data_IF_712288828483
#
_entry.id   IF_712288828483
#
_cell.length_a   1.000
_cell.length_b   1.000
_cell.length_c   1.000
_cell.angle_alpha   90.00
_cell.angle_beta   90.00
_cell.angle_gamma   90.00
#
_symmetry.space_group_name_H-M   'P 1'
#
loop_
_entity.id
_entity.type
_entity.pdbx_description
1 polymer ?
#
# COMPACT_ATOMS: atom_id res chain seq x y z
N UNK A 1 -12.73 -3.45 17.68
CA UNK A 1 -14.01 -3.77 16.57
C UNK A 1 -12.93 -4.75 15.43
N UNK A 2 -13.41 -5.88 14.81
CA UNK A 2 -13.03 -6.88 14.24
C UNK A 2 -14.02 -6.75 13.27
N UNK A 3 -13.66 -6.36 11.91
CA UNK A 3 -14.45 -6.28 11.26
C UNK A 3 -15.25 -7.91 10.12
N UNK A 4 -16.30 -8.47 10.05
CA UNK A 4 -16.98 -9.17 10.02
C UNK A 4 -17.44 -9.31 8.40
N UNK A 5 -17.76 -8.36 7.60
CA UNK A 5 -17.90 -7.97 5.95
C UNK A 5 -17.28 -7.17 5.58
N UNK A 6 -17.00 -6.78 4.21
CA UNK A 6 -16.31 -5.89 3.77
C UNK A 6 -17.15 -3.95 4.14
N UNK A 7 -18.49 -4.46 4.20
CA UNK A 7 -19.10 -3.63 4.31
C UNK A 7 -19.22 -2.15 5.73
N UNK A 8 -18.52 -3.43 6.69
CA UNK A 8 -18.03 -3.32 7.86
C UNK A 8 -16.55 -2.80 8.15
N UNK A 9 -15.77 -3.53 7.58
CA UNK A 9 -14.51 -3.05 7.70
C UNK A 9 -14.15 -1.77 6.66
N UNK A 10 -15.36 -1.23 5.39
CA UNK A 10 -15.46 0.34 5.19
C UNK A 10 -15.80 0.54 6.12
N UNK A 11 -16.56 0.87 6.99
CA UNK A 11 -17.05 1.75 7.93
C UNK A 11 -16.22 1.37 8.98
N UNK A 12 -15.64 0.70 9.27
CA UNK A 12 -14.55 0.91 10.68
C UNK A 12 -13.59 1.98 9.77
N UNK A 13 -12.71 1.84 8.81
CA UNK A 13 -11.96 2.72 7.54
C UNK A 13 -12.52 4.05 8.05
N UNK A 14 -13.93 3.99 7.71
CA UNK A 14 -14.74 5.75 7.82
C UNK A 14 -14.75 6.15 8.72
N UNK A 15 -15.28 5.21 10.10
CA UNK A 15 -15.05 6.33 11.49
C UNK A 15 -13.78 6.11 11.97
N UNK A 16 -13.21 5.26 11.79
CA UNK A 16 -11.39 5.79 11.79
C UNK A 16 -10.70 6.91 10.74
N UNK A 17 -11.04 7.40 9.81
CA UNK A 17 -11.10 8.32 9.25
C UNK A 17 -11.69 9.63 9.85
N UNK A 18 -12.84 9.99 9.97
CA UNK A 18 -13.79 10.70 10.78
C UNK A 18 -13.32 11.20 12.48
N UNK A 19 -12.14 10.20 12.82
CA UNK A 19 -11.63 10.27 14.34
C UNK A 19 -10.39 10.52 13.69
N UNK A 20 -9.33 11.41 13.19
CA UNK A 20 -8.32 11.75 13.36
C UNK A 20 -7.35 10.58 12.91
N UNK A 21 -7.58 9.60 12.34
CA UNK A 21 -7.07 8.65 12.41
C UNK A 21 -5.95 8.88 10.78
N UNK A 22 -6.08 9.22 9.91
CA UNK A 22 -5.11 9.94 8.81
C UNK A 22 -4.25 10.77 9.37
N UNK A 23 -4.82 11.47 10.34
CA UNK A 23 -4.20 12.97 10.75
C UNK A 23 -2.73 12.20 11.24
N UNK A 24 -3.01 11.08 12.17
CA UNK A 24 -1.98 10.70 13.05
C UNK A 24 -1.15 9.31 12.17
N UNK A 25 -1.53 9.08 11.16
CA UNK A 25 -0.57 8.44 9.99
C UNK A 25 0.20 9.32 9.47
N UNK A 26 -0.53 10.92 9.17
CA UNK A 26 0.42 11.47 8.62
C UNK A 26 1.07 12.43 9.55
N UNK A 27 1.33 12.50 10.64
CA UNK A 27 2.22 12.73 11.31
C UNK A 27 3.18 11.44 11.63
N UNK A 28 3.06 10.49 11.79
CA UNK A 28 4.09 9.12 11.77
C UNK A 28 5.01 9.25 10.62
N UNK A 29 4.60 9.78 9.41
CA UNK A 29 5.82 10.04 8.24
C UNK A 29 6.36 11.04 8.69
N UNK A 30 5.85 12.08 9.06
CA UNK A 30 6.63 13.37 9.00
C UNK A 30 7.61 13.33 10.30
N UNK A 31 7.29 12.53 11.06
CA UNK A 31 8.67 12.13 12.26
C UNK A 31 9.77 11.28 11.69
N UNK A 32 9.19 9.85 10.81
CA UNK A 32 10.26 9.17 10.28
C UNK A 32 11.12 10.02 9.30
N UNK A 33 10.44 11.26 8.34
CA UNK A 33 11.16 11.88 7.67
C UNK A 33 12.35 12.59 8.14
N UNK A 34 11.62 13.12 9.62
CA UNK A 34 12.36 14.03 10.12
C UNK A 34 13.68 13.82 10.88
N UNK A 35 13.86 12.33 10.79
CA UNK A 35 14.62 11.51 12.23
C UNK A 35 15.96 11.29 12.12
N UNK A 36 16.92 11.56 12.31
CA UNK A 36 18.11 11.69 11.96
C UNK A 36 18.63 10.36 11.63
N UNK A 37 18.15 9.40 11.87
CA UNK A 37 18.54 7.70 11.52
C UNK A 37 17.82 7.25 10.31
N UNK A 38 17.41 8.66 9.42
CA UNK A 38 16.58 8.43 8.22
C UNK A 38 17.20 9.62 6.86
N UNK A 39 17.25 9.13 5.51
CA UNK A 39 17.84 9.71 4.34
C UNK A 39 16.51 10.24 3.69
N UNK A 40 15.56 10.81 5.18
CA UNK A 40 14.33 11.05 4.30
C UNK A 40 13.82 11.11 3.27
N UNK A 41 13.84 9.59 2.71
CA UNK A 41 13.11 9.00 1.52
C UNK A 41 11.84 8.31 2.03
N UNK A 42 10.83 8.22 2.26
CA UNK A 42 9.79 7.06 3.01
C UNK A 42 8.54 6.86 1.87
N UNK A 43 8.30 5.74 2.16
CA UNK A 43 7.47 4.69 1.27
C UNK A 43 6.48 3.94 2.04
N UNK A 44 4.95 3.96 2.22
CA UNK A 44 4.57 3.12 2.81
C UNK A 44 3.94 2.11 2.55
N UNK A 45 3.76 0.94 3.03
CA UNK A 45 3.29 -0.55 2.99
C UNK A 45 1.54 -0.49 4.30
N UNK A 46 0.54 -1.06 3.37
CA UNK A 46 -0.94 -1.19 4.14
C UNK A 46 -1.39 -2.29 3.92
N UNK A 47 -1.64 -3.05 4.54
CA UNK A 47 -2.19 -4.30 5.05
C UNK A 47 -4.08 -4.25 5.22
N UNK A 48 -5.11 -4.62 4.45
CA UNK A 48 -6.17 -4.67 4.49
C UNK A 48 -6.80 -3.38 4.34
N UNK A 49 -7.16 -3.15 5.88
CA UNK A 49 -7.44 -1.63 6.27
C UNK A 49 -6.22 -0.40 5.89
N UNK A 50 -5.11 -0.77 6.12
CA UNK A 50 -3.83 -0.42 6.41
C UNK A 50 -3.72 0.44 4.79
N UNK A 51 -3.56 -0.96 3.72
CA UNK A 51 -4.04 -0.96 2.04
C UNK A 51 -4.91 0.27 1.76
N UNK A 52 -5.99 0.72 2.28
CA UNK A 52 -7.03 1.81 2.09
C UNK A 52 -6.27 3.05 2.24
N UNK A 53 -5.61 2.91 3.68
CA UNK A 53 -4.69 4.28 3.76
C UNK A 53 -3.53 4.41 2.83
N UNK A 54 -2.97 3.74 2.52
CA UNK A 54 -2.19 4.05 1.26
C UNK A 54 -2.22 4.43 0.22
N UNK A 55 -3.99 4.18 -0.27
CA UNK A 55 -4.54 4.43 -1.30
C UNK A 55 -4.52 6.46 -1.12
N UNK A 56 -5.10 6.74 0.66
CA UNK A 56 -4.69 8.61 0.43
C UNK A 56 -3.47 8.53 0.47
N UNK A 57 -2.46 7.97 1.24
CA UNK A 57 -1.52 8.71 1.20
C UNK A 57 -0.85 8.70 -0.76
N UNK A 58 -1.38 8.14 -1.23
CA UNK A 58 -0.64 8.14 -2.78
C UNK A 58 -1.64 9.13 -3.41
N UNK A 59 -2.81 9.57 -3.41
CA UNK A 59 -3.64 10.77 -3.54
C UNK A 59 -3.23 12.04 -3.20
N UNK A 60 -3.36 11.44 -1.57
CA UNK A 60 -3.27 13.11 -0.71
C UNK A 60 -2.11 13.52 -0.88
N UNK A 61 -0.82 12.88 -0.51
CA UNK A 61 0.81 13.14 -0.19
C UNK A 61 1.48 13.33 -1.43
N UNK A 62 2.63 13.97 -1.67
CA UNK A 62 3.46 14.04 -2.89
C UNK A 62 5.06 14.32 -2.15
N UNK A 63 4.51 13.81 -0.76
CA UNK A 63 6.47 13.33 -0.03
C UNK A 63 6.60 12.17 0.60
N UNK A 64 5.72 11.19 -0.17
CA UNK A 64 5.96 9.78 0.26
C UNK A 64 6.49 9.62 -1.60
N UNK A 65 7.73 8.56 -1.52
CA UNK A 65 8.26 8.13 -2.77
C UNK A 65 7.28 7.11 -3.38
N UNK A 66 7.00 6.14 -2.69
CA UNK A 66 6.16 5.29 -3.22
C UNK A 66 5.04 4.02 -1.86
N UNK A 67 3.77 4.24 -2.48
CA UNK A 67 2.79 3.65 -1.39
C UNK A 67 2.51 1.84 -2.13
N UNK A 68 2.09 1.03 -1.38
CA UNK A 68 1.93 -0.46 -1.58
C UNK A 68 0.86 -0.44 -0.32
N UNK A 69 0.08 -1.13 -1.21
CA UNK A 69 -1.38 -1.54 -0.67
C UNK A 69 -1.52 -3.01 -1.18
N UNK A 70 -1.51 -3.70 0.09
CA UNK A 70 -1.96 -5.44 -0.33
C UNK A 70 -2.97 -5.55 0.36
N UNK A 71 -4.71 -5.75 -0.72
CA UNK A 71 -5.84 -6.35 -0.16
C UNK A 71 -6.25 -4.48 0.47
N UNK A 72 -6.05 -3.71 -0.10
CA UNK A 72 -7.22 -2.42 0.16
C UNK A 72 -8.40 -2.22 -0.19
N UNK A 73 -8.77 -1.63 0.45
CA UNK A 73 -10.56 -0.95 -0.18
C UNK A 73 -10.26 0.43 -0.72
N UNK A 74 -10.36 0.22 -2.74
CA UNK A 74 -9.80 1.29 -2.94
C UNK A 74 -11.06 2.59 -3.59
N UNK A 75 -12.30 2.15 -2.86
CA UNK A 75 -13.24 2.58 -2.75
C UNK A 75 -13.43 3.90 -2.71
N UNK A 76 -13.43 4.52 -1.53
CA UNK A 76 -13.05 6.11 -1.06
C UNK A 76 -12.22 6.86 -2.27
N UNK A 77 -11.49 6.46 -2.75
CA UNK A 77 -10.81 6.85 -3.59
C UNK A 77 -10.83 6.53 -5.34
N UNK A 78 -11.96 6.13 -5.14
CA UNK A 78 -12.36 6.64 -6.45
C UNK A 78 -12.74 7.67 -6.99
N UNK A 79 -12.43 8.16 -8.36
CA UNK A 79 -12.70 9.40 -9.03
C UNK A 79 -11.07 10.31 -8.62
N UNK A 80 -10.73 9.88 -7.51
CA UNK A 80 -8.82 10.80 -7.06
C UNK A 80 -8.28 10.49 -7.81
N UNK A 81 -7.52 8.85 -7.90
CA UNK A 81 -6.37 7.91 -8.60
C UNK A 81 -5.56 8.50 -10.00
N UNK A 82 -6.54 9.67 -10.38
CA UNK A 82 -6.10 10.26 -11.50
C UNK A 82 -4.93 11.44 -11.24
N UNK A 83 -5.28 12.10 -9.72
CA UNK A 83 -4.81 12.75 -9.15
C UNK A 83 -3.26 12.08 -8.61
N UNK A 84 -3.49 10.95 -8.35
CA UNK A 84 -2.16 10.44 -7.74
C UNK A 84 -0.53 10.90 -7.81
N UNK A 85 0.04 11.02 -6.75
CA UNK A 85 1.18 12.20 -6.75
C UNK A 85 2.22 11.25 -6.41
N UNK A 86 1.85 10.10 -6.21
CA UNK A 86 3.19 9.00 -5.64
C UNK A 86 2.56 7.71 -6.23
N UNK A 87 3.73 6.91 -6.52
CA UNK A 87 3.81 5.62 -7.25
C UNK A 87 2.95 4.47 -6.22
N UNK A 88 1.99 4.20 -7.12
CA UNK A 88 1.50 3.08 -6.09
C UNK A 88 1.08 1.39 -6.75
N UNK A 89 1.72 0.49 -6.07
CA UNK A 89 1.66 -0.46 -6.07
C UNK A 89 -0.07 -1.14 -5.36
N UNK A 90 -0.44 -1.88 -5.92
CA UNK A 90 -1.70 -2.36 -5.33
C UNK A 90 -1.57 -4.01 -5.50
N UNK A 91 -2.03 -4.83 -4.61
CA UNK A 91 -1.96 -6.25 -4.51
C UNK A 91 -2.52 -7.18 -3.75
N UNK A 92 -3.56 -7.91 -4.93
CA UNK A 92 -4.50 -8.55 -4.19
C UNK A 92 -4.63 -9.91 -4.46
N UNK A 93 -4.78 -10.99 -3.47
CA UNK A 93 -5.14 -12.47 -3.46
C UNK A 93 -6.23 -12.67 -4.88
N UNK A 94 -5.54 -13.47 -5.76
CA UNK A 94 -6.45 -14.18 -6.52
C UNK A 94 -7.88 -14.54 -5.92
N UNK A 95 -7.91 -15.53 -4.72
CA UNK A 95 -9.06 -15.91 -4.22
C UNK A 95 -9.52 -15.14 -3.33
N UNK A 96 -9.43 -13.51 -3.44
CA UNK A 96 -9.89 -12.68 -2.71
C UNK A 96 -11.26 -12.35 -2.77
N UNK A 97 -12.31 -12.96 -1.54
CA UNK A 97 -13.65 -12.38 -1.70
C UNK A 97 -14.20 -11.24 -1.43
N UNK A 98 -13.35 -10.45 -0.97
CA UNK A 98 -13.76 -9.04 -0.76
C UNK A 98 -13.68 -7.76 -1.54
N UNK A 99 -12.96 -8.16 -2.57
CA UNK A 99 -12.95 -7.79 -3.69
C UNK A 99 -13.72 -7.83 -4.92
N UNK A 100 -14.04 -7.35 -5.96
CA UNK A 100 -15.10 -7.80 -6.98
C UNK A 100 -14.26 -7.42 -7.94
N UNK A 101 -13.82 -8.70 -9.08
CA UNK A 101 -13.37 -8.12 -10.25
C UNK A 101 -13.91 -6.94 -11.10
N UNK A 102 -14.89 -6.17 -11.54
CA UNK A 102 -15.16 -4.82 -11.19
C UNK A 102 -14.27 -3.44 -10.73
N UNK A 103 -14.07 -4.16 -9.78
CA UNK A 103 -13.62 -2.70 -8.66
C UNK A 103 -12.12 -2.72 -8.82
N UNK A 104 -11.13 -4.17 -9.31
CA UNK A 104 -9.95 -3.88 -9.89
C UNK A 104 -9.52 -3.97 -10.96
N UNK A 105 -10.72 -4.24 -12.16
CA UNK A 105 -10.83 -3.46 -13.27
C UNK A 105 -11.01 -1.35 -13.36
N UNK A 106 -11.78 -1.17 -12.54
CA UNK A 106 -11.73 0.49 -12.65
C UNK A 106 -10.41 1.02 -11.77
N UNK A 107 -10.09 0.28 -10.38
CA UNK A 107 -8.54 0.60 -10.15
C UNK A 107 -7.73 0.80 -10.91
N UNK A 108 -7.38 -0.11 -12.05
CA UNK A 108 -6.75 -0.21 -12.96
C UNK A 108 -6.97 1.08 -14.01
N UNK A 109 -7.90 1.06 -14.62
CA UNK A 109 -8.92 2.33 -15.38
C UNK A 109 -7.93 3.94 -14.56
N UNK A 110 -8.68 3.95 -13.67
CA UNK A 110 -8.35 5.14 -13.12
C UNK A 110 -6.95 5.56 -13.02
N UNK A 111 -5.93 4.95 -12.26
CA UNK A 111 -4.56 5.20 -12.64
C UNK A 111 -3.73 5.11 -13.37
N UNK A 112 -4.65 4.69 -14.94
CA UNK A 112 -4.19 5.10 -15.92
C UNK A 112 -4.24 6.16 -16.42
N UNK A 113 -5.07 6.70 -16.06
CA UNK A 113 -5.36 7.83 -16.36
C UNK A 113 -4.61 9.49 -15.69
N UNK A 114 -3.66 8.92 -14.57
CA UNK A 114 -2.83 9.94 -13.89
C UNK A 114 -1.64 9.88 -14.66
N UNK A 115 -1.13 11.09 -14.10
CA UNK A 115 0.53 11.49 -14.95
C UNK A 115 1.10 10.73 -14.68
N UNK A 116 1.62 9.75 -13.52
CA UNK A 116 2.13 8.66 -13.11
C UNK A 116 1.52 7.32 -13.58
N UNK A 117 0.90 7.50 -14.90
CA UNK A 117 0.46 6.02 -15.30
C UNK A 117 1.24 5.01 -15.33
N UNK A 118 2.67 5.32 -15.77
CA UNK A 118 3.58 4.19 -16.08
C UNK A 118 4.49 3.68 -14.57
N UNK A 119 4.13 4.35 -13.76
CA UNK A 119 4.56 3.87 -12.29
C UNK A 119 3.65 3.43 -11.66
N UNK A 120 2.23 3.42 -11.80
CA UNK A 120 1.26 2.17 -11.18
C UNK A 120 1.39 0.77 -11.54
N UNK A 121 1.19 0.15 -10.56
CA UNK A 121 0.45 -1.49 -10.64
C UNK A 121 -0.18 -2.02 -9.74
N UNK A 122 -0.88 -2.23 -10.27
CA UNK A 122 -2.27 -3.76 -9.80
C UNK A 122 -2.09 -4.76 -10.21
N UNK A 123 -1.80 -5.98 -9.17
CA UNK A 123 -1.71 -7.17 -9.27
C UNK A 123 -2.10 -8.03 -8.68
N UNK A 124 -2.51 -8.81 -8.95
CA UNK A 124 -2.94 -10.12 -8.40
C UNK A 124 -2.11 -11.37 -8.31
N UNK A 125 -2.03 -12.15 -6.87
CA UNK A 125 -1.55 -13.30 -6.27
C UNK A 125 -1.69 -13.92 -6.42
N UNK A 126 -1.79 -15.72 -7.54
CA UNK A 126 -2.11 -16.72 -7.07
C UNK A 126 -2.01 -17.40 -5.65
N UNK A 127 -2.67 -18.31 -5.33
CA UNK A 127 -3.14 -19.65 -4.45
C UNK A 127 -2.99 -18.21 -3.04
N UNK A 128 -3.28 -16.69 -3.04
CA UNK A 128 -3.52 -16.21 -2.10
C UNK A 128 -5.03 -15.72 -2.45
N UNK A 129 -5.84 -15.79 -1.33
CA UNK A 129 -6.83 -14.06 -0.59
C UNK A 129 -6.78 -13.18 -0.18
N UNK A 130 -7.68 -12.82 0.90
CA UNK A 130 -7.54 -10.96 1.55
C UNK A 130 -6.22 -11.25 2.42
N UNK A 131 -5.50 -12.61 3.00
CA UNK A 131 -4.33 -12.36 3.99
C UNK A 131 -3.41 -12.68 3.34
N UNK A 132 -2.17 -11.87 3.27
CA UNK A 132 -0.65 -11.58 2.62
C UNK A 132 0.11 -12.63 3.66
N UNK A 133 -0.02 -12.67 4.57
CA UNK A 133 1.36 -12.85 5.68
C UNK A 133 0.90 -13.64 7.09
N UNK A 134 -0.32 -14.65 6.57
CA UNK A 134 -0.97 -15.41 7.84
C UNK A 134 0.27 -16.54 7.88
N UNK A 135 0.11 -17.05 9.42
CA UNK A 135 1.33 -17.83 9.88
C UNK A 135 0.87 -19.76 9.74
N UNK A 136 -0.47 -19.73 9.16
CA UNK A 136 -1.03 -21.09 8.65
C UNK A 136 -0.99 -20.91 7.85
N UNK A 137 -0.59 -20.82 6.59
CA UNK A 137 -0.56 -21.54 5.10
C UNK A 137 0.30 -22.22 5.01
N UNK A 138 -0.22 -23.14 3.84
CA UNK A 138 0.69 -24.02 3.92
C UNK A 138 1.96 -23.43 2.75
N UNK A 139 2.09 -24.56 2.23
CA UNK A 139 3.65 -24.13 1.74
C UNK A 139 3.56 -23.10 0.48
N UNK A 140 3.01 -23.66 -0.69
CA UNK A 140 2.25 -23.03 -1.76
C UNK A 140 2.16 -21.32 -1.44
N UNK A 141 1.02 -21.49 -0.19
CA UNK A 141 0.78 -19.66 0.20
C UNK A 141 1.79 -19.19 1.20
N UNK A 142 2.77 -19.84 1.70
CA UNK A 142 4.27 -19.46 2.09
C UNK A 142 5.06 -19.04 0.80
N UNK A 143 5.05 -19.61 -0.33
CA UNK A 143 5.72 -19.33 -1.62
C UNK A 143 5.25 -18.18 -1.93
N UNK A 144 3.76 -18.27 -2.38
CA UNK A 144 3.33 -17.22 -2.61
C UNK A 144 3.14 -15.66 -1.90
N UNK A 145 3.08 -15.64 -0.93
CA UNK A 145 3.49 -14.81 0.30
C UNK A 145 4.49 -14.25 0.20
N UNK A 146 5.88 -14.90 0.05
CA UNK A 146 7.42 -14.44 -0.03
C UNK A 146 7.72 -13.78 -1.56
N UNK A 147 6.75 -14.25 -2.44
CA UNK A 147 6.62 -13.36 -3.98
C UNK A 147 6.26 -12.11 -4.03
N UNK A 148 4.81 -11.74 -3.28
CA UNK A 148 3.88 -10.84 -2.89
C UNK A 148 4.83 -9.90 -2.30
N UNK A 149 5.71 -10.18 -1.12
CA UNK A 149 6.37 -9.79 -0.10
C UNK A 149 7.57 -8.95 -1.41
N UNK A 150 8.04 -9.64 -2.19
CA UNK A 150 9.78 -9.35 -3.01
C UNK A 150 9.24 -8.30 -4.03
N UNK A 151 8.24 -8.62 -4.46
CA UNK A 151 7.36 -7.83 -5.63
C UNK A 151 6.95 -6.04 -4.62
N UNK A 152 6.44 -6.11 -3.38
CA UNK A 152 6.68 -4.80 -3.35
C UNK A 152 7.64 -4.62 -2.37
N UNK A 153 9.07 -4.96 -2.30
CA UNK A 153 10.36 -4.29 -1.98
C UNK A 153 10.77 -3.83 -3.10
N UNK A 154 10.51 -4.90 -4.12
CA UNK A 154 11.06 -4.50 -5.81
C UNK A 154 10.38 -3.05 -5.61
N UNK A 155 9.25 -2.69 -5.60
CA UNK A 155 8.53 -1.42 -5.86
C UNK A 155 9.15 -0.49 -5.19
N UNK A 156 9.34 -0.71 -4.03
CA UNK A 156 9.79 0.75 -3.38
C UNK A 156 11.01 0.84 -3.40
N UNK A 157 12.19 -0.07 -3.93
CA UNK A 157 13.81 0.06 -4.22
C UNK A 157 13.87 1.22 -5.41
N UNK A 158 12.71 0.99 -6.30
CA UNK A 158 12.75 1.58 -7.65
C UNK A 158 12.41 3.68 -7.39
N UNK A 159 12.30 3.53 -6.07
CA UNK A 159 11.39 4.62 -5.54
C UNK A 159 12.33 5.78 -4.42
N UNK A 160 12.78 4.55 -3.57
CA UNK A 160 13.73 5.26 -2.49
C UNK A 160 15.24 5.13 -2.49
N UNK A 161 15.30 6.28 -2.40
CA UNK A 161 17.07 6.45 -2.48
C UNK A 161 17.62 5.62 -1.56
N UNK A 162 18.95 5.08 -2.24
CA UNK A 162 19.52 3.78 -0.89
C UNK A 162 20.60 4.83 -0.01
N UNK A 163 20.44 4.06 1.60
CA UNK A 163 21.38 4.96 2.59
C UNK A 163 22.51 4.66 1.84
N UNK A 164 23.51 6.17 1.75
CA UNK A 164 24.56 5.91 1.75
C UNK A 164 25.30 5.37 3.08
N UNK A 165 26.44 4.33 3.01
CA UNK A 165 27.10 3.51 4.01
C UNK A 165 27.72 4.55 4.23
N UNK A 166 28.11 4.67 5.43
CA UNK A 166 28.93 5.30 6.11
C UNK A 166 30.50 4.47 5.55
N UNK A 167 31.56 5.08 5.45
CA UNK A 167 32.87 4.56 5.14
C UNK A 167 33.30 3.81 6.86
N UNK A 168 33.33 2.59 6.16
CA UNK A 168 34.03 1.78 6.99
C UNK A 168 35.28 2.04 7.84
N UNK A 169 35.08 2.61 8.87
CA UNK A 169 36.39 3.06 10.06
C UNK A 169 37.46 1.99 10.19
N UNK A 170 38.53 1.97 9.66
CA UNK A 170 39.38 1.13 9.83
C UNK A 170 40.16 1.41 11.43
N UNK A 171 39.90 1.00 12.49
CA UNK A 171 40.86 0.83 13.68
C UNK A 171 42.08 0.39 13.34
#
# INVERSE_FOLDING_TARGET
RIAETPKDAIALVEGLGERDGLARIYAAIDVVEQHHQTNRTTAVIGLGMGGSFAFDMAVDRGDVEAAVAFGGFPQRNFGRFKTCKTPLLALYGKQDPHIAPPVLERLKRELAESVLAAQHSVQTVEDLAHDFFADTFDPAQQYASRAALKIAIDFIDRYLTMPQRPARKVY
#
